data_IF_204552841241
#
_entry.id   IF_204552841241
#
_cell.length_a   1.000
_cell.length_b   1.000
_cell.length_c   1.000
_cell.angle_alpha   90.00
_cell.angle_beta   90.00
_cell.angle_gamma   90.00
#
_symmetry.space_group_name_H-M   'P 1'
#
loop_
_entity.id
_entity.type
_entity.pdbx_description
1 polymer ?
#
# COMPACT_ATOMS: atom_id res chain seq x y z
N UNK A 1 -13.18 -3.12 9.09
CA UNK A 1 -14.17 -2.30 9.85
C UNK A 1 -14.25 -0.74 9.41
N UNK A 2 -15.65 -0.34 8.90
CA UNK A 2 -15.64 1.19 8.45
C UNK A 2 -15.09 2.11 9.35
N UNK A 3 -14.61 3.04 9.34
CA UNK A 3 -14.19 4.17 10.37
C UNK A 3 -15.38 4.96 10.56
N UNK A 4 -15.85 5.63 11.39
CA UNK A 4 -16.91 6.71 11.82
C UNK A 4 -16.21 7.86 12.56
N UNK A 5 -16.76 9.30 12.40
CA UNK A 5 -16.01 9.93 13.19
C UNK A 5 -16.09 9.97 14.71
N UNK A 6 -17.32 9.34 15.36
CA UNK A 6 -17.91 8.96 16.86
C UNK A 6 -16.28 8.06 17.17
N UNK A 7 -16.13 6.81 16.12
CA UNK A 7 -14.98 6.20 16.50
C UNK A 7 -13.42 6.50 16.90
N UNK A 8 -13.50 8.06 16.49
CA UNK A 8 -12.18 7.89 15.89
C UNK A 8 -12.08 9.13 17.04
N UNK A 9 -12.75 9.49 17.93
CA UNK A 9 -13.25 10.48 19.18
C UNK A 9 -12.67 9.63 20.64
N UNK A 10 -13.79 8.68 20.28
CA UNK A 10 -13.67 7.58 21.43
C UNK A 10 -12.50 7.16 21.38
N UNK A 11 -11.26 6.95 20.23
CA UNK A 11 -9.89 6.23 19.89
C UNK A 11 -8.57 6.87 20.25
N UNK A 12 -9.03 8.24 21.42
CA UNK A 12 -8.05 8.98 22.24
C UNK A 12 -7.07 8.02 22.63
N UNK A 13 -5.56 8.04 22.26
CA UNK A 13 -4.67 7.34 22.46
C UNK A 13 -4.02 7.59 23.83
N UNK A 14 -3.49 6.20 24.18
CA UNK A 14 -2.68 6.81 25.76
C UNK A 14 -2.30 7.96 26.36
N UNK A 15 -2.11 9.04 25.93
CA UNK A 15 -1.80 10.21 25.86
C UNK A 15 -3.06 11.56 26.13
N UNK A 16 -4.33 11.02 25.62
CA UNK A 16 -5.28 12.17 25.06
C UNK A 16 -4.40 13.00 23.94
N UNK A 17 -3.59 13.35 23.25
CA UNK A 17 -3.55 14.41 21.97
C UNK A 17 -4.26 13.86 21.21
N UNK A 18 -4.96 14.59 20.40
CA UNK A 18 -5.91 14.91 19.48
C UNK A 18 -5.40 13.72 18.30
N UNK A 19 -5.46 12.65 17.56
CA UNK A 19 -5.36 12.33 16.25
C UNK A 19 -4.66 12.86 14.98
N UNK A 20 -5.41 14.36 15.22
CA UNK A 20 -5.01 15.41 14.16
C UNK A 20 -4.00 15.94 14.87
N UNK A 21 -3.35 16.14 15.76
CA UNK A 21 -2.30 16.92 16.36
C UNK A 21 -1.11 15.80 16.29
N UNK A 22 -1.40 14.40 16.78
CA UNK A 22 -0.16 13.51 16.72
C UNK A 22 0.42 12.90 14.92
N UNK A 23 -0.84 13.39 14.56
CA UNK A 23 -0.77 12.88 12.81
C UNK A 23 0.24 14.23 12.21
N UNK A 24 0.20 15.47 12.97
CA UNK A 24 0.85 16.70 12.12
C UNK A 24 2.33 16.59 12.75
N UNK A 25 2.24 16.28 13.89
CA UNK A 25 3.87 15.44 14.72
C UNK A 25 4.33 15.10 13.23
N UNK A 26 3.88 13.95 13.29
CA UNK A 26 4.64 12.88 12.24
C UNK A 26 4.71 13.50 11.30
N UNK A 27 4.24 14.07 10.55
CA UNK A 27 4.17 14.73 9.73
C UNK A 27 5.31 15.89 9.33
N UNK A 28 5.70 16.40 10.83
CA UNK A 28 6.60 17.50 10.88
C UNK A 28 7.89 17.00 10.79
N UNK A 29 7.89 15.66 11.39
CA UNK A 29 9.24 15.46 12.09
C UNK A 29 9.71 14.44 10.78
N UNK A 30 8.68 14.39 9.93
CA UNK A 30 9.28 13.32 8.27
C UNK A 30 9.98 14.54 7.24
N UNK A 31 9.58 15.77 7.65
CA UNK A 31 10.21 16.53 6.39
C UNK A 31 11.04 17.60 7.11
N UNK A 32 11.10 17.03 8.60
CA UNK A 32 12.75 17.65 9.16
C UNK A 32 13.83 16.67 8.93
N UNK A 33 13.44 15.55 8.72
CA UNK A 33 14.55 14.32 9.10
C UNK A 33 14.74 14.27 7.26
N UNK A 34 14.24 14.86 6.33
CA UNK A 34 14.92 14.92 4.82
C UNK A 34 15.93 15.95 4.58
N UNK A 35 16.24 16.91 5.88
CA UNK A 35 17.58 18.23 5.56
C UNK A 35 18.77 17.36 6.00
N UNK A 36 18.90 16.62 6.72
CA UNK A 36 20.17 16.43 7.75
C UNK A 36 20.48 14.34 6.80
N UNK A 37 21.61 15.20 6.27
CA UNK A 37 21.93 13.85 5.61
C UNK A 37 23.56 13.27 6.29
N UNK A 38 22.63 12.04 6.80
CA UNK A 38 24.09 11.12 7.32
C UNK A 38 23.63 9.49 7.50
N UNK A 39 24.76 8.87 7.17
CA UNK A 39 24.09 7.08 6.62
C UNK A 39 23.80 6.29 7.21
N UNK A 40 23.79 6.74 9.05
CA UNK A 40 22.86 6.24 9.64
C UNK A 40 21.44 7.04 9.81
N UNK A 41 21.30 7.58 9.24
CA UNK A 41 20.08 8.21 8.70
C UNK A 41 18.79 7.92 8.18
N UNK A 42 19.97 7.24 6.95
CA UNK A 42 19.07 6.52 5.49
C UNK A 42 18.26 5.31 6.48
N UNK A 43 18.70 4.31 7.18
CA UNK A 43 18.41 2.94 7.81
C UNK A 43 17.45 3.53 8.58
N UNK A 44 17.41 4.53 9.20
CA UNK A 44 16.03 5.31 10.19
C UNK A 44 14.63 5.96 9.21
N UNK A 45 14.98 6.41 7.86
CA UNK A 45 14.52 6.78 6.97
C UNK A 45 13.99 5.52 6.04
N UNK A 46 14.36 4.70 5.79
CA UNK A 46 14.02 3.60 4.97
C UNK A 46 12.91 2.70 6.17
N UNK A 47 13.38 2.42 7.10
CA UNK A 47 12.41 1.95 8.03
C UNK A 47 11.10 2.48 8.33
N UNK A 48 11.22 4.08 8.95
CA UNK A 48 9.78 4.68 9.14
C UNK A 48 9.31 4.32 7.51
N UNK A 49 9.67 4.47 6.42
CA UNK A 49 9.00 4.82 4.98
C UNK A 49 8.20 3.30 4.91
N UNK A 50 8.75 2.86 5.19
CA UNK A 50 8.65 0.49 5.34
C UNK A 50 7.06 0.85 6.08
N UNK A 51 7.56 1.04 7.69
CA UNK A 51 6.62 1.16 8.42
C UNK A 51 5.16 2.04 8.07
N UNK A 52 5.53 3.70 7.62
CA UNK A 52 4.28 4.10 6.55
C UNK A 52 4.03 3.82 5.42
N UNK A 53 4.06 3.30 4.92
CA UNK A 53 3.60 2.81 3.62
C UNK A 53 3.32 1.17 3.83
N UNK A 54 3.74 0.37 4.68
CA UNK A 54 2.60 -0.81 5.25
C UNK A 54 1.42 -0.33 5.94
N UNK A 55 1.11 0.90 6.75
CA UNK A 55 0.07 1.20 7.19
C UNK A 55 -1.04 1.53 6.46
N UNK A 56 -0.48 2.58 5.15
CA UNK A 56 -1.26 2.96 4.68
C UNK A 56 -1.92 1.58 3.49
N UNK A 57 -1.25 0.84 3.02
CA UNK A 57 -1.62 -0.16 2.09
C UNK A 57 -2.45 -1.27 2.75
N UNK A 58 -2.65 -1.09 4.16
CA UNK A 58 -2.91 -2.01 4.98
C UNK A 58 -5.25 -1.28 5.34
N UNK A 59 -4.66 0.25 5.65
CA UNK A 59 -5.87 0.89 5.52
C UNK A 59 -6.18 0.93 4.04
N UNK A 60 -5.98 0.88 3.23
CA UNK A 60 -6.29 1.06 1.54
C UNK A 60 -7.43 -0.29 1.19
N UNK A 61 -7.51 -1.30 1.85
CA UNK A 61 -8.35 -2.32 1.78
C UNK A 61 -9.77 -1.70 1.98
N UNK A 62 -9.67 -0.86 2.66
CA UNK A 62 -11.35 -0.04 2.94
C UNK A 62 -11.43 1.00 1.79
N UNK A 63 -12.55 1.13 1.13
CA UNK A 63 -12.74 2.06 0.20
C UNK A 63 -12.83 3.51 0.49
N UNK A 64 -12.82 3.69 2.19
CA UNK A 64 -13.00 5.24 2.41
C UNK A 64 -11.96 5.57 2.74
N UNK A 65 -10.82 4.71 3.36
CA UNK A 65 -9.31 5.02 2.80
C UNK A 65 -8.63 5.25 1.75
N UNK A 66 -9.13 4.10 1.22
CA UNK A 66 -8.15 4.43 0.03
C UNK A 66 -8.58 5.63 -1.07
N UNK A 67 -10.05 6.24 -0.98
CA UNK A 67 -10.01 7.67 -1.67
C UNK A 67 -9.41 8.51 -0.75
N UNK A 68 -9.42 8.85 0.27
CA UNK A 68 -8.79 9.53 1.58
C UNK A 68 -7.53 9.89 0.83
N UNK A 69 -6.45 7.97 0.79
CA UNK A 69 -4.96 8.69 0.43
C UNK A 69 -4.61 8.66 -1.32
N UNK A 70 -5.81 8.83 -2.18
CA UNK A 70 -5.78 9.36 -3.76
C UNK A 70 -5.78 10.07 -3.57
N UNK A 71 -7.40 10.96 -2.57
CA UNK A 71 -7.09 12.41 -2.46
C UNK A 71 -5.97 13.25 -1.84
N UNK A 72 -5.72 12.75 -1.18
CA UNK A 72 -3.87 12.85 -0.23
C UNK A 72 -2.48 13.03 -1.52
N UNK A 73 -2.82 12.56 -2.78
CA UNK A 73 -1.57 12.52 -3.30
C UNK A 73 -0.93 10.94 -3.64
N UNK A 74 -1.66 10.17 -2.99
CA UNK A 74 -0.39 8.82 -2.07
C UNK A 74 0.17 7.83 -3.61
N UNK A 75 -0.86 8.46 -4.81
CA UNK A 75 -0.60 7.27 -5.96
C UNK A 75 0.84 7.71 -6.23
N UNK A 76 1.97 8.67 -6.63
CA UNK A 76 2.89 8.78 -7.23
C UNK A 76 3.56 7.86 -6.01
N UNK A 77 3.72 8.36 -4.73
CA UNK A 77 4.30 7.31 -3.81
C UNK A 77 4.75 6.11 -3.95
N UNK A 78 3.28 5.49 -4.30
CA UNK A 78 2.96 3.85 -4.02
C UNK A 78 3.93 3.48 -5.28
N UNK A 79 3.91 3.89 -6.81
CA UNK A 79 4.99 4.01 -7.60
C UNK A 79 6.29 4.41 -7.61
N UNK A 80 6.29 5.38 -6.48
CA UNK A 80 7.98 5.11 -6.50
C UNK A 80 8.32 3.99 -5.66
N UNK A 81 7.66 3.69 -4.82
CA UNK A 81 7.79 2.16 -3.86
C UNK A 81 8.11 1.07 -4.80
N UNK A 82 7.80 1.01 -5.95
CA UNK A 82 8.14 0.16 -6.82
C UNK A 82 9.87 -0.23 -7.23
N UNK A 83 10.32 1.16 -7.26
CA UNK A 83 11.40 1.17 -7.09
C UNK A 83 12.27 1.11 -5.96
N UNK A 84 11.85 0.81 -4.64
CA UNK A 84 12.57 0.58 -3.64
C UNK A 84 13.60 -0.40 -3.75
N UNK A 85 14.55 -0.69 -3.18
CA UNK A 85 15.85 -1.49 -3.08
C UNK A 85 14.69 -3.04 -2.03
N UNK A 86 14.16 -2.06 -0.73
CA UNK A 86 13.72 -3.31 0.23
C UNK A 86 12.16 -3.63 -0.79
N UNK A 87 12.42 -4.90 -0.09
CA UNK A 87 11.52 -6.11 -0.93
C UNK A 87 10.03 -5.73 -0.48
N UNK A 88 10.40 -5.56 1.15
CA UNK A 88 8.60 -5.37 1.77
C UNK A 88 8.17 -3.99 1.14
N UNK A 89 9.05 -2.86 0.87
CA UNK A 89 8.02 -1.57 0.18
C UNK A 89 7.56 -2.20 -0.61
N UNK A 90 8.43 -2.96 -1.85
CA UNK A 90 7.72 -3.16 -2.95
C UNK A 90 6.61 -4.18 -2.98
N UNK A 91 6.54 -4.69 -2.28
CA UNK A 91 5.40 -5.44 -1.78
C UNK A 91 4.54 -4.51 -1.63
N UNK A 92 4.66 -4.07 -0.68
CA UNK A 92 3.64 -2.39 -0.13
C UNK A 92 2.85 -1.91 -1.64
N UNK A 93 3.95 -1.36 -2.27
CA UNK A 93 3.19 -0.80 -3.05
C UNK A 93 2.17 -1.24 -4.24
N UNK A 94 2.90 -2.36 -5.04
CA UNK A 94 2.13 -3.54 -5.56
C UNK A 94 0.61 -3.67 -4.33
N UNK A 95 0.65 -4.05 -3.52
CA UNK A 95 -0.84 -4.12 -3.00
C UNK A 95 -2.06 -3.19 -2.63
N UNK A 96 -1.23 -2.06 -2.48
CA UNK A 96 -1.71 -0.50 -2.41
C UNK A 96 -2.36 0.17 -3.42
N UNK A 97 -1.34 -0.41 -4.72
CA UNK A 97 -1.77 0.18 -6.03
C UNK A 97 -3.18 -1.01 -6.34
N UNK A 98 -2.58 -2.15 -6.33
CA UNK A 98 -4.06 -2.72 -6.26
C UNK A 98 -5.59 -2.40 -5.53
N UNK A 99 -5.21 -2.02 -4.70
CA UNK A 99 -6.61 -1.41 -3.74
C UNK A 99 -7.03 -0.05 -4.00
N UNK A 100 -6.06 0.75 -5.07
CA UNK A 100 -6.48 2.14 -5.22
C UNK A 100 -6.82 2.00 -6.56
N UNK A 101 -6.48 1.52 -7.37
CA UNK A 101 -6.28 1.35 -8.96
C UNK A 101 -8.28 1.37 -8.79
N UNK A 102 -9.20 2.50 -9.74
CA UNK A 102 -10.42 2.64 -9.80
C UNK A 102 -10.37 3.49 -11.22
N UNK A 103 -11.86 3.14 -11.77
CA UNK A 103 -11.96 4.44 -13.35
C UNK A 103 -11.16 5.63 -12.56
N UNK A 104 -11.51 6.47 -11.39
CA UNK A 104 -10.63 7.77 -11.02
C UNK A 104 -9.39 8.13 -11.35
N UNK A 105 -8.54 7.05 -10.99
CA UNK A 105 -6.98 7.01 -11.07
C UNK A 105 -6.29 6.00 -11.92
N UNK A 106 -7.26 5.32 -12.99
CA UNK A 106 -6.81 4.52 -14.04
C UNK A 106 -5.65 4.75 -14.67
N UNK A 107 -5.97 5.70 -15.49
CA UNK A 107 -4.93 6.91 -16.26
C UNK A 107 -3.77 7.12 -15.60
N UNK A 108 -3.29 7.33 -14.13
CA UNK A 108 -2.31 7.42 -13.79
C UNK A 108 -1.56 6.21 -13.75
N UNK A 109 -2.20 5.42 -12.84
CA UNK A 109 -1.53 4.06 -12.18
C UNK A 109 -1.56 2.82 -13.64
N UNK A 110 -1.99 3.10 -14.62
CA UNK A 110 -1.96 1.90 -15.49
C UNK A 110 -1.04 3.01 -16.56
N UNK A 111 -0.19 4.23 -16.40
CA UNK A 111 0.81 3.95 -17.20
C UNK A 111 1.35 3.59 -17.52
N UNK A 112 2.16 3.17 -19.29
CA UNK A 112 3.16 2.46 -19.84
C UNK A 112 3.87 1.62 -18.86
N UNK A 113 4.85 2.57 -18.16
CA UNK A 113 5.92 2.41 -17.61
C UNK A 113 5.85 1.83 -16.23
N UNK A 114 4.86 2.29 -15.66
CA UNK A 114 4.10 1.37 -14.28
C UNK A 114 3.48 -0.18 -14.89
N UNK A 115 3.26 -0.29 -15.47
CA UNK A 115 2.41 -1.14 -16.04
C UNK A 115 3.86 -2.51 -16.71
N UNK A 116 4.34 -1.79 -17.07
CA UNK A 116 5.91 -2.64 -17.51
C UNK A 116 6.52 -2.98 -16.33
N UNK A 117 7.06 -2.29 -15.28
CA UNK A 117 7.51 -2.65 -14.14
C UNK A 117 6.84 -4.05 -13.44
N UNK A 118 5.42 -3.87 -13.45
CA UNK A 118 4.55 -4.67 -12.97
C UNK A 118 4.90 -5.69 -13.28
N UNK A 119 4.61 -5.61 -14.79
CA UNK A 119 5.22 -7.22 -15.91
C UNK A 119 6.25 -7.97 -15.62
N UNK A 120 7.50 -7.01 -14.94
CA UNK A 120 8.65 -7.75 -14.62
C UNK A 120 8.78 -8.57 -13.39
N UNK A 121 8.50 -7.67 -12.62
CA UNK A 121 8.12 -8.25 -11.10
C UNK A 121 6.78 -9.61 -11.18
N UNK A 122 5.59 -9.39 -12.13
CA UNK A 122 4.92 -10.70 -12.57
C UNK A 122 5.61 -12.00 -13.07
N UNK A 123 6.83 -11.48 -13.63
CA UNK A 123 8.03 -12.60 -14.52
C UNK A 123 8.99 -12.72 -13.34
N UNK A 124 9.22 -11.88 -12.36
CA UNK A 124 9.95 -12.56 -11.10
C UNK A 124 10.34 -13.38 -10.30
N UNK A 125 9.53 -14.76 -11.10
CA UNK A 125 8.88 -15.56 -9.76
C UNK A 125 9.97 -15.66 -8.79
N UNK A 126 11.72 -15.82 -9.54
CA UNK A 126 12.66 -16.71 -9.07
C UNK A 126 12.92 -15.60 -7.62
N UNK A 127 12.93 -14.69 -7.97
CA UNK A 127 13.30 -13.53 -6.99
C UNK A 127 12.01 -13.55 -6.08
N UNK A 128 10.76 -13.62 -6.26
CA UNK A 128 9.79 -13.46 -4.72
C UNK A 128 8.42 -13.79 -5.51
N UNK A 129 8.43 -15.22 -4.85
CA UNK A 129 6.70 -15.86 -5.33
C UNK A 129 6.03 -14.37 -4.86
N UNK A 130 6.26 -13.73 -3.76
CA UNK A 130 5.15 -12.58 -3.36
C UNK A 130 4.84 -11.76 -4.31
N UNK A 131 6.12 -11.16 -4.55
CA UNK A 131 6.18 -9.75 -6.30
C UNK A 131 5.34 -10.67 -7.08
N UNK A 132 5.91 -12.22 -7.42
CA UNK A 132 5.02 -12.37 -8.71
C UNK A 132 3.21 -12.56 -8.79
N UNK A 133 3.27 -13.12 -7.53
CA UNK A 133 1.33 -13.46 -7.41
C UNK A 133 1.20 -11.99 -7.35
N UNK A 134 1.19 -11.24 -6.60
CA UNK A 134 0.43 -9.84 -6.45
C UNK A 134 0.92 -9.00 -7.77
N UNK A 135 2.01 -9.02 -8.59
CA UNK A 135 1.49 -8.07 -9.92
C UNK A 135 1.07 -8.65 -10.93
N UNK A 136 1.18 -10.25 -10.66
CA UNK A 136 0.15 -10.70 -11.84
C UNK A 136 -1.75 -10.54 -11.17
N UNK A 137 -1.71 -10.96 -10.29
CA UNK A 137 -3.44 -10.80 -9.77
C UNK A 137 -3.99 -9.04 -10.20
N UNK A 138 -2.49 -8.12 -10.40
CA UNK A 138 -2.99 -6.77 -10.39
C UNK A 138 -3.19 -6.57 -11.69
N UNK A 139 -2.19 -7.55 -12.93
CA UNK A 139 -2.39 -7.21 -14.12
C UNK A 139 -3.91 -7.82 -14.67
N UNK A 140 -4.54 -9.12 -14.01
CA UNK A 140 -5.19 -9.45 -14.68
C UNK A 140 -6.58 -9.17 -13.83
N UNK A 141 -6.55 -8.18 -12.71
CA UNK A 141 -8.19 -7.45 -12.49
C UNK A 141 -8.29 -6.30 -13.60
N UNK A 142 -6.94 -5.50 -14.25
CA UNK A 142 -6.84 -4.08 -14.35
C UNK A 142 -6.46 -3.64 -15.92
N UNK A 143 -5.57 -4.86 -16.51
CA UNK A 143 -4.89 -5.22 -17.82
C UNK A 143 -5.71 -5.91 -18.61
N UNK A 144 -5.90 -7.32 -18.39
CA UNK A 144 -6.19 -8.31 -18.81
C UNK A 144 -7.90 -8.53 -19.19
N UNK A 145 -8.69 -7.40 -19.68
CA UNK A 145 -10.06 -7.41 -19.90
C UNK A 145 -10.16 -7.53 -21.24
N UNK A 146 -9.87 -8.80 -21.28
CA UNK A 146 -10.66 -9.36 -22.92
C UNK A 146 -11.14 -11.35 -23.04
N UNK A 147 -10.02 -12.10 -21.82
CA UNK A 147 -11.26 -13.35 -22.09
C UNK A 147 -10.68 -13.96 -20.23
N UNK A 148 -11.77 -13.87 -19.54
CA UNK A 148 -12.74 -14.87 -19.14
C UNK A 148 -14.42 -14.76 -19.39
N UNK A 149 -14.26 -15.77 -20.23
CA UNK A 149 -16.26 -15.61 -19.80
C UNK A 149 -16.78 -16.09 -18.01
N UNK A 150 -17.27 -14.88 -17.73
CA UNK A 150 -18.28 -15.53 -16.49
C UNK A 150 -18.13 -16.68 -16.16
N UNK A 151 -17.33 -17.17 -15.27
CA UNK A 151 -17.64 -18.47 -14.37
C UNK A 151 -17.23 -18.18 -12.87
N UNK A 152 -18.03 -18.35 -11.72
CA UNK A 152 -17.32 -18.33 -10.14
C UNK A 152 -17.27 -17.12 -9.75
N UNK A 153 -17.98 -16.76 -9.05
CA UNK A 153 -17.50 -15.84 -7.60
C UNK A 153 -16.74 -16.78 -6.99
N UNK A 154 -15.61 -16.92 -7.25
CA UNK A 154 -15.11 -18.05 -5.92
C UNK A 154 -15.08 -17.29 -4.51
N UNK A 155 -15.70 -17.97 -3.62
CA UNK A 155 -15.74 -17.51 -1.89
C UNK A 155 -14.11 -17.40 -1.88
N UNK A 156 -13.48 -15.77 -1.89
CA UNK A 156 -12.61 -16.01 -0.94
C UNK A 156 -11.80 -16.74 -0.24
N UNK A 157 -11.43 -18.07 -0.37
CA UNK A 157 -11.62 -18.78 0.55
C UNK A 157 -9.50 -18.25 1.12
N UNK A 158 -10.31 -17.98 2.26
CA UNK A 158 -8.97 -17.88 3.25
C UNK A 158 -7.79 -18.60 3.08
N UNK A 159 -7.73 -19.74 1.98
CA UNK A 159 -6.35 -20.40 2.41
C UNK A 159 -5.50 -20.76 1.58
N UNK A 160 -4.62 -19.18 1.36
CA UNK A 160 -3.70 -19.17 0.27
C UNK A 160 -2.60 -18.00 0.27
N UNK A 161 -3.20 -17.36 0.75
CA UNK A 161 -2.21 -15.88 1.57
C UNK A 161 -1.89 -15.98 2.74
N UNK A 162 -0.76 -17.50 2.68
CA UNK A 162 0.22 -18.45 3.54
C UNK A 162 1.42 -16.94 3.47
N UNK A 163 1.69 -16.17 2.82
CA UNK A 163 2.57 -15.08 2.45
C UNK A 163 2.39 -13.56 3.20
N UNK A 164 1.17 -13.55 3.40
CA UNK A 164 0.45 -12.64 3.89
C UNK A 164 0.57 -13.29 5.42
N UNK A 165 1.01 -13.16 6.38
CA UNK A 165 1.18 -13.38 8.19
C UNK A 165 0.17 -12.65 8.49
N UNK A 166 -0.77 -13.15 8.88
CA UNK A 166 -1.90 -13.20 9.38
C UNK A 166 -1.44 -12.22 11.09
N UNK A 167 -0.48 -11.50 11.07
CA UNK A 167 0.22 -10.98 12.25
C UNK A 167 0.23 -8.90 12.33
N UNK A 168 -1.12 -9.28 11.13
CA UNK A 168 -1.32 -7.71 11.09
C UNK A 168 -2.85 -7.33 11.47
N UNK A 169 -3.84 -8.14 12.07
CA UNK A 169 -4.87 -7.72 12.43
C UNK A 169 -4.89 -7.67 13.81
N UNK A 170 -3.91 -7.87 14.82
CA UNK A 170 -3.89 -7.94 16.42
C UNK A 170 -2.97 -7.03 17.23
N UNK A 171 -2.80 -5.69 16.34
CA UNK A 171 -2.26 -4.43 17.03
C UNK A 171 -3.42 -2.83 16.65
N UNK A 172 -4.35 -2.73 18.10
CA UNK A 172 -5.12 -2.27 18.42
C UNK A 172 -6.03 -2.68 18.84
#
# INVERSE_FOLDING_TARGET
>A
MFTNDKRQEERTGKYKTPRVQYLQELVSRFQNASDEGTKEQVVGNEMLVEFGIRGICNCSADPANAAFVTQSGGIPLFIQCLSSPVRNTVCCGLGALYYLCNELNREEILKPEVVDVIKRYAAASEVSASFSNLAQAFLDKFVSDRIIPKLVTLPVAASGLSCFPAFFIYVI
#
